data_IF_676911565648
#
_entry.id   IF_676911565648
#
_cell.length_a   1.000
_cell.length_b   1.000
_cell.length_c   1.000
_cell.angle_alpha   90.00
_cell.angle_beta   90.00
_cell.angle_gamma   90.00
#
_symmetry.space_group_name_H-M   'P 1'
#
loop_
_entity.id
_entity.type
_entity.pdbx_description
1 polymer ?
#
# COMPACT_ATOMS: atom_id res chain seq x y z
N UNK A 1 18.97 5.45 -16.30
CA UNK A 1 17.89 4.64 -14.94
C UNK A 1 17.73 5.13 -13.39
N UNK A 2 16.83 5.05 -13.72
CA UNK A 2 16.39 5.54 -11.96
C UNK A 2 16.37 4.51 -10.76
N UNK A 3 16.85 4.72 -10.05
CA UNK A 3 17.57 3.49 -9.18
C UNK A 3 16.27 4.54 -7.90
N UNK A 4 15.22 2.94 -7.66
CA UNK A 4 14.35 3.52 -6.69
C UNK A 4 14.70 2.79 -5.35
N UNK A 5 14.87 3.36 -4.33
CA UNK A 5 14.45 2.68 -2.95
C UNK A 5 13.52 2.75 -1.89
N UNK A 6 13.43 1.88 -0.90
CA UNK A 6 12.04 1.59 -0.18
C UNK A 6 12.76 1.68 0.91
N UNK A 7 12.10 2.27 2.57
CA UNK A 7 12.36 2.48 3.25
C UNK A 7 11.64 3.05 4.34
N UNK A 8 11.68 2.81 5.89
CA UNK A 8 11.01 3.33 6.71
C UNK A 8 10.83 4.39 6.17
N UNK A 9 9.28 4.90 6.51
CA UNK A 9 8.74 6.52 6.77
C UNK A 9 9.82 7.16 8.34
N UNK A 10 9.54 8.41 8.41
CA UNK A 10 10.18 9.30 9.62
C UNK A 10 9.30 10.44 9.48
N UNK A 11 9.48 11.15 10.37
CA UNK A 11 8.79 12.67 10.58
C UNK A 11 8.57 13.34 9.54
N UNK A 12 9.50 13.65 9.04
CA UNK A 12 10.06 14.73 7.85
C UNK A 12 9.27 13.77 6.45
N UNK A 13 8.81 12.49 6.46
CA UNK A 13 7.64 11.84 5.71
C UNK A 13 6.43 12.73 5.29
N UNK A 14 5.94 12.37 6.38
CA UNK A 14 4.41 12.80 6.96
C UNK A 14 3.77 13.58 5.74
N UNK A 15 4.12 14.85 6.36
CA UNK A 15 3.45 15.75 4.83
C UNK A 15 3.48 15.49 3.34
N UNK A 16 4.06 15.03 2.98
CA UNK A 16 4.15 14.24 1.89
C UNK A 16 3.01 13.03 1.92
N UNK A 17 3.58 12.41 2.17
CA UNK A 17 2.44 11.01 2.54
C UNK A 17 0.84 11.96 3.03
N UNK A 18 0.83 12.02 3.67
CA UNK A 18 -0.84 13.03 3.60
C UNK A 18 -0.93 13.66 2.53
N UNK A 19 -0.59 14.83 2.09
CA UNK A 19 -0.96 15.05 0.54
C UNK A 19 -1.21 14.31 -0.56
N UNK A 20 0.13 13.03 -0.72
CA UNK A 20 -0.54 11.99 -1.59
C UNK A 20 -1.84 11.60 -1.11
N UNK A 21 -2.01 11.04 0.17
CA UNK A 21 -3.42 10.59 0.29
C UNK A 21 -4.58 11.68 -0.19
N UNK A 22 -4.47 12.55 0.28
CA UNK A 22 -5.18 13.82 -0.03
C UNK A 22 -5.58 13.69 -1.35
N UNK A 23 -4.57 13.48 -2.50
CA UNK A 23 -5.11 13.53 -3.69
C UNK A 23 -5.75 12.44 -4.23
N UNK A 24 -5.29 11.31 -3.93
CA UNK A 24 -5.55 10.31 -4.32
C UNK A 24 -7.15 9.60 -3.76
N UNK A 25 -7.68 9.58 -2.64
CA UNK A 25 -8.62 9.38 -1.61
C UNK A 25 -9.63 10.11 -1.21
N UNK A 26 -11.22 10.00 -1.12
CA UNK A 26 -12.09 10.81 -0.86
C UNK A 26 -12.12 10.94 0.32
N UNK A 27 -11.65 9.83 1.40
CA UNK A 27 -12.25 9.89 2.56
C UNK A 27 -10.19 9.59 3.05
N UNK A 28 -9.53 10.96 2.68
CA UNK A 28 -7.94 10.61 3.33
C UNK A 28 -7.83 11.02 5.10
N UNK A 29 -6.56 10.03 5.52
CA UNK A 29 -6.07 9.82 6.53
C UNK A 29 -5.72 11.33 6.63
N UNK A 30 -5.07 11.52 7.41
CA UNK A 30 -4.76 12.90 7.94
C UNK A 30 -3.06 13.11 8.70
N UNK A 31 -2.55 13.67 8.59
CA UNK A 31 -1.15 13.78 8.84
C UNK A 31 -1.03 13.47 10.54
N UNK A 32 -1.68 13.87 11.86
CA UNK A 32 -1.62 13.03 12.77
C UNK A 32 -1.96 11.52 12.80
N UNK A 33 -3.02 11.07 11.79
CA UNK A 33 -2.74 9.53 11.80
C UNK A 33 -1.81 8.92 11.05
N UNK A 34 -0.64 9.22 10.45
CA UNK A 34 0.09 9.24 9.68
C UNK A 34 1.14 8.98 10.89
N UNK A 35 1.46 9.84 11.41
CA UNK A 35 2.23 10.29 12.99
C UNK A 35 1.78 9.51 13.65
N UNK A 36 1.40 9.31 13.89
CA UNK A 36 0.69 7.72 14.98
C UNK A 36 1.00 6.46 14.36
N UNK A 37 1.38 6.69 13.50
CA UNK A 37 1.64 4.98 13.09
C UNK A 37 3.54 4.44 13.23
N UNK A 38 3.86 6.11 13.03
CA UNK A 38 5.33 6.05 13.33
C UNK A 38 5.90 5.06 14.58
N UNK A 39 5.41 5.45 15.75
CA UNK A 39 5.17 5.18 17.28
C UNK A 39 4.43 3.45 17.37
N UNK A 40 3.60 3.19 16.52
CA UNK A 40 3.09 1.93 16.67
C UNK A 40 3.43 1.21 16.17
N UNK A 41 3.83 -0.33 17.19
CA UNK A 41 4.50 -1.59 16.71
C UNK A 41 3.78 -2.38 15.85
N UNK A 42 2.40 -2.32 15.67
CA UNK A 42 1.57 -3.09 14.97
C UNK A 42 1.46 -2.26 13.25
N UNK A 43 1.67 -1.05 13.22
CA UNK A 43 1.51 -0.47 12.29
C UNK A 43 3.18 -0.17 11.58
N UNK A 44 3.01 -0.32 10.09
CA UNK A 44 4.13 -0.09 9.03
C UNK A 44 3.56 1.05 8.23
N UNK A 45 4.66 1.96 7.86
CA UNK A 45 4.70 2.58 7.05
C UNK A 45 5.86 3.03 6.27
N UNK A 46 6.25 2.44 4.80
CA UNK A 46 7.43 2.59 3.92
C UNK A 46 7.01 3.78 3.03
N UNK A 47 8.35 4.52 2.82
CA UNK A 47 8.15 5.23 1.83
C UNK A 47 9.38 4.91 0.78
N UNK A 48 8.81 5.23 -0.72
CA UNK A 48 9.85 5.28 -1.87
C UNK A 48 10.57 6.15 -1.69
N UNK A 49 11.53 6.52 -2.71
CA UNK A 49 12.09 7.62 -3.20
C UNK A 49 12.95 6.93 -4.59
N UNK A 50 13.07 7.61 -5.50
CA UNK A 50 13.48 7.55 -7.04
C UNK A 50 14.28 8.97 -7.19
N UNK A 51 15.55 8.54 -7.42
CA UNK A 51 16.83 9.84 -7.43
C UNK A 51 16.31 10.95 -6.54
N UNK A 52 15.99 10.22 -4.96
CA UNK A 52 16.17 10.98 -3.66
C UNK A 52 14.91 11.75 -3.41
N UNK A 53 13.59 11.75 -4.60
CA UNK A 53 12.57 12.32 -4.26
C UNK A 53 11.63 11.68 -3.81
N UNK A 54 10.25 12.03 -3.20
CA UNK A 54 9.32 10.95 -2.81
C UNK A 54 8.70 10.49 -3.46
N UNK A 55 8.64 9.28 -4.18
CA UNK A 55 7.56 8.89 -5.37
C UNK A 55 6.47 7.68 -4.81
N UNK A 56 5.85 7.66 -3.55
CA UNK A 56 5.29 6.53 -2.86
C UNK A 56 5.05 6.57 -1.44
N UNK A 57 3.97 5.87 -0.76
CA UNK A 57 3.70 5.25 0.54
C UNK A 57 2.88 4.05 0.49
N UNK A 58 3.36 2.98 1.26
CA UNK A 58 2.29 1.83 1.64
C UNK A 58 2.51 2.24 3.29
N UNK A 59 0.89 1.88 3.52
CA UNK A 59 1.03 2.13 5.39
C UNK A 59 0.12 0.32 5.37
N UNK A 60 0.33 -0.08 6.78
CA UNK A 60 -0.20 -1.83 6.83
C UNK A 60 -0.41 -1.61 7.79
N UNK A 61 -1.63 -2.68 8.43
CA UNK A 61 -1.44 -2.87 10.23
C UNK A 61 -1.15 -4.93 10.38
N UNK A 62 -0.49 -4.99 11.55
CA UNK A 62 -0.17 -6.26 11.37
C UNK A 62 -0.48 -6.78 12.56
N UNK A 63 -1.17 -8.19 12.91
CA UNK A 63 -2.00 -9.04 14.15
C UNK A 63 -1.61 -10.02 14.11
N UNK A 64 -1.26 -10.34 14.69
CA UNK A 64 -0.06 -11.94 14.65
C UNK A 64 0.91 -12.33 13.38
N UNK A 65 0.56 -13.58 12.42
CA UNK A 65 1.09 -13.53 11.63
C UNK A 65 0.12 -13.02 10.55
N UNK A 66 -0.73 -11.94 10.13
CA UNK A 66 -1.57 -11.71 9.46
C UNK A 66 -1.35 -9.73 9.52
N UNK A 67 -1.09 -9.51 8.48
CA UNK A 67 -1.22 -8.24 8.06
C UNK A 67 -1.96 -7.74 6.43
N UNK A 68 -2.78 -6.62 6.65
CA UNK A 68 -3.37 -5.90 6.07
C UNK A 68 -2.98 -4.52 5.39
N UNK A 69 -3.13 -4.18 4.37
CA UNK A 69 -2.43 -3.17 3.13
C UNK A 69 -4.06 -2.06 3.53
N UNK A 70 -3.57 -1.29 4.55
CA UNK A 70 -4.47 0.15 4.40
C UNK A 70 -4.33 0.53 2.99
N UNK A 71 -3.27 0.91 2.73
CA UNK A 71 -2.89 1.99 1.23
C UNK A 71 -2.20 1.90 0.54
N UNK A 72 -1.94 2.00 -0.36
CA UNK A 72 -0.56 2.29 -1.22
C UNK A 72 -0.88 3.36 -2.21
N UNK A 73 -0.04 4.07 -2.52
CA UNK A 73 -0.25 5.04 -3.43
C UNK A 73 1.11 5.59 -4.04
N UNK A 74 1.06 5.97 -5.40
CA UNK A 74 1.97 6.58 -5.90
C UNK A 74 1.68 7.69 -6.57
N UNK A 75 2.54 8.55 -6.92
CA UNK A 75 2.15 10.26 -7.28
C UNK A 75 1.73 9.67 -9.23
N UNK A 76 0.65 10.23 -9.20
CA UNK A 76 -0.14 10.37 -10.58
C UNK A 76 1.13 10.30 -11.55
N UNK A 77 2.08 11.34 -11.38
CA UNK A 77 3.23 11.61 -12.57
C UNK A 77 4.60 10.37 -12.49
N UNK A 78 4.54 9.79 -11.32
CA UNK A 78 5.05 8.71 -11.84
C UNK A 78 4.82 7.39 -11.47
N UNK A 79 3.46 7.11 -11.72
CA UNK A 79 3.22 5.68 -11.85
C UNK A 79 3.65 4.99 -13.16
N UNK A 80 3.58 3.66 -13.27
CA UNK A 80 4.10 2.95 -14.21
C UNK A 80 5.72 2.78 -14.35
N UNK A 81 6.44 3.03 -13.42
CA UNK A 81 7.80 3.48 -13.29
C UNK A 81 8.08 2.21 -11.68
N UNK A 82 7.42 1.39 -11.46
CA UNK A 82 8.10 -0.14 -10.17
C UNK A 82 8.10 0.68 -9.38
N UNK A 83 7.23 1.74 -8.68
CA UNK A 83 7.25 1.92 -6.97
C UNK A 83 6.05 1.48 -6.51
N UNK A 84 5.20 1.50 -7.01
CA UNK A 84 3.97 0.26 -6.21
C UNK A 84 4.63 -0.93 -5.82
N UNK A 85 4.88 -1.40 -7.29
CA UNK A 85 5.26 -3.11 -6.84
C UNK A 85 6.90 -3.01 -5.59
N UNK A 86 7.70 -2.23 -6.13
CA UNK A 86 8.94 -2.14 -5.10
C UNK A 86 8.31 -2.05 -3.49
N UNK A 87 7.17 -1.07 -3.38
CA UNK A 87 6.48 -1.07 -1.98
C UNK A 87 6.10 -2.48 -1.42
N UNK A 88 5.19 -2.61 -2.42
CA UNK A 88 4.15 -4.11 -1.82
C UNK A 88 5.12 -5.08 -1.97
N UNK A 89 6.09 -5.65 -2.67
CA UNK A 89 7.59 -6.21 -2.35
C UNK A 89 8.17 -5.96 -0.91
N UNK A 90 8.57 -4.72 -0.96
CA UNK A 90 9.15 -4.51 0.59
C UNK A 90 8.26 -4.78 2.06
N UNK A 91 7.22 -4.49 1.49
CA UNK A 91 6.15 -4.76 3.19
C UNK A 91 6.11 -6.44 2.67
N UNK A 92 5.81 -7.23 1.92
CA UNK A 92 6.45 -8.53 2.21
C UNK A 92 7.30 -9.16 2.72
N UNK A 93 8.42 -8.84 2.17
CA UNK A 93 9.74 -9.05 2.84
C UNK A 93 9.49 -8.92 4.20
N UNK A 94 9.34 -7.56 4.95
CA UNK A 94 9.33 -7.08 6.63
C UNK A 94 8.23 -7.84 7.26
N UNK A 95 6.76 -8.17 6.53
CA UNK A 95 6.03 -8.69 7.76
C UNK A 95 6.00 -10.43 7.59
N UNK A 96 6.32 -10.72 6.36
CA UNK A 96 5.84 -12.05 6.29
C UNK A 96 4.58 -12.61 6.57
N UNK A 97 4.30 -14.24 6.35
CA UNK A 97 2.87 -14.31 6.91
C UNK A 97 1.75 -14.60 5.90
N UNK A 98 0.54 -14.01 6.33
CA UNK A 98 -0.43 -13.74 5.24
C UNK A 98 -1.04 -12.26 5.02
N UNK A 99 -0.95 -11.55 3.78
CA UNK A 99 -1.02 -10.16 3.58
C UNK A 99 -2.68 -10.62 2.94
N UNK A 100 -2.93 -9.35 3.19
CA UNK A 100 -4.64 -9.02 2.84
C UNK A 100 -4.90 -7.47 2.16
N UNK A 101 -5.80 -7.40 1.27
CA UNK A 101 -6.07 -6.21 0.38
C UNK A 101 -7.01 -5.84 0.23
N UNK A 102 -7.79 -4.98 0.18
CA UNK A 102 -9.19 -4.42 -0.59
C UNK A 102 -8.39 -3.73 -1.84
N UNK A 103 -9.32 -4.02 -2.91
CA UNK A 103 -8.81 -3.21 -4.32
C UNK A 103 -10.08 -2.88 -4.97
N UNK A 104 -10.79 -1.80 -5.48
CA UNK A 104 -12.08 -1.47 -6.57
C UNK A 104 -11.64 -2.28 -7.73
N UNK A 105 -13.13 -3.17 -8.21
CA UNK A 105 -12.90 -3.97 -8.91
C UNK A 105 -12.67 -3.40 -10.22
N UNK A 106 -13.06 -2.09 -9.81
CA UNK A 106 -13.05 -1.30 -11.67
C UNK A 106 -11.29 -1.59 -11.83
N UNK A 107 -10.65 -1.48 -10.70
CA UNK A 107 -8.99 -0.91 -10.82
C UNK A 107 -8.32 -2.22 -11.49
N UNK A 108 -8.31 -1.88 -12.58
CA UNK A 108 -8.06 -3.19 -13.12
C UNK A 108 -5.80 -2.99 -13.24
N UNK A 109 -5.13 -2.25 -13.40
CA UNK A 109 -4.03 -1.91 -12.99
C UNK A 109 -3.48 -2.36 -11.98
N UNK A 110 -4.37 -2.08 -10.38
CA UNK A 110 -3.68 -2.52 -9.20
C UNK A 110 -3.92 -3.91 -9.23
N UNK A 111 -5.16 -4.53 -9.51
CA UNK A 111 -5.32 -6.07 -9.74
C UNK A 111 -4.49 -6.90 -10.23
N UNK A 112 -3.82 -6.08 -11.62
CA UNK A 112 -2.63 -6.88 -12.08
C UNK A 112 -1.63 -6.73 -11.75
N UNK A 113 -1.39 -5.56 -10.37
CA UNK A 113 -0.01 -5.16 -10.11
C UNK A 113 0.36 -6.56 -9.14
N UNK A 114 -1.25 -6.57 -8.16
CA UNK A 114 -1.31 -7.67 -7.10
C UNK A 114 -0.91 -9.17 -7.47
N UNK A 115 -1.37 -9.58 -8.65
CA UNK A 115 -1.66 -10.71 -9.09
C UNK A 115 -0.24 -11.52 -9.76
N UNK A 116 0.45 -9.89 -10.57
CA UNK A 116 1.75 -10.78 -10.83
C UNK A 116 2.60 -11.04 -9.82
N UNK A 117 2.59 -10.09 -8.66
CA UNK A 117 3.36 -10.46 -6.94
C UNK A 117 3.03 -11.34 -6.51
N UNK A 118 1.80 -12.47 -6.90
CA UNK A 118 1.78 -13.51 -5.85
C UNK A 118 0.35 -13.78 -5.56
N UNK A 119 -0.37 -12.33 -5.53
CA UNK A 119 -1.52 -12.48 -4.88
C UNK A 119 -2.77 -13.08 -5.34
N UNK A 120 -3.61 -13.78 -4.66
CA UNK A 120 -4.67 -14.64 -5.17
C UNK A 120 -6.24 -13.65 -4.85
N UNK A 121 -6.97 -13.27 -5.82
CA UNK A 121 -8.11 -12.32 -5.59
C UNK A 121 -9.30 -13.89 -5.00
N UNK A 122 -9.51 -13.74 -3.28
CA UNK A 122 -9.68 -14.65 -2.58
C UNK A 122 -11.62 -14.45 -1.88
N UNK A 123 -11.82 -12.90 -2.65
CA UNK A 123 -13.24 -13.05 -2.05
C UNK A 123 -13.52 -10.98 -3.00
N UNK A 124 -14.76 -11.15 -2.41
CA UNK A 124 -15.59 -9.84 -2.95
C UNK A 124 -16.42 -9.77 -1.83
N UNK A 125 -16.57 -7.82 -1.52
CA UNK A 125 -16.93 -7.32 -0.23
C UNK A 125 -17.96 -6.74 -1.41
N UNK A 126 -19.11 -6.82 -1.26
CA UNK A 126 -20.28 -5.95 -2.04
C UNK A 126 -20.43 -4.12 -1.37
N UNK A 127 -20.47 -3.43 -2.57
CA UNK A 127 -20.33 -2.18 -2.06
C UNK A 127 -19.54 -1.53 -0.66
N UNK A 128 -18.57 -2.02 -0.67
CA UNK A 128 -17.45 -2.00 0.24
C UNK A 128 -16.93 -0.25 0.14
N UNK A 129 -16.90 0.20 -1.34
CA UNK A 129 -16.49 1.77 -1.26
C UNK A 129 -17.59 2.49 -1.74
N UNK A 130 -17.03 3.82 -1.71
CA UNK A 130 -18.27 4.94 -1.29
C UNK A 130 -17.53 6.27 -2.63
N UNK A 131 -18.55 6.77 -3.24
CA UNK A 131 -18.24 8.11 -3.95
C UNK A 131 -16.92 7.79 -5.06
N UNK A 132 -17.23 6.53 -5.93
CA UNK A 132 -18.20 6.23 -6.39
C UNK A 132 -18.61 4.42 -5.28
N UNK A 133 -20.03 4.56 -5.14
CA UNK A 133 -20.26 2.71 -5.02
C UNK A 133 -19.89 1.94 -5.49
N UNK A 134 -18.72 1.00 -4.79
CA UNK A 134 -18.38 0.16 -5.90
C UNK A 134 -17.95 -1.27 -4.93
N UNK A 135 -18.04 -2.35 -5.99
CA UNK A 135 -17.37 -3.75 -4.32
C UNK A 135 -16.17 -3.34 -4.70
N UNK A 136 -15.91 -4.28 -3.95
CA UNK A 136 -14.00 -4.71 -3.35
C UNK A 136 -13.68 -5.72 -3.90
N UNK A 137 -13.01 -5.88 -4.10
CA UNK A 137 -11.92 -7.55 -4.66
C UNK A 137 -11.00 -7.64 -3.49
N UNK A 138 -11.26 -8.95 -2.76
CA UNK A 138 -10.23 -9.53 -1.99
C UNK A 138 -9.17 -10.28 -2.06
N UNK A 139 -7.72 -9.40 -2.37
CA UNK A 139 -6.94 -9.94 -2.63
C UNK A 139 -5.83 -10.78 -0.77
N UNK A 140 -5.45 -11.42 -1.58
CA UNK A 140 -4.51 -12.37 -0.29
C UNK A 140 -2.92 -13.30 -1.05
N UNK A 141 -2.27 -12.80 0.12
CA UNK A 141 -0.89 -13.36 -0.15
C UNK A 141 -0.14 -14.43 0.78
N UNK A 142 0.36 -15.59 0.79
CA UNK A 142 0.36 -16.46 1.66
C UNK A 142 2.28 -16.54 1.41
N UNK A 143 3.10 -15.79 2.44
CA UNK A 143 4.87 -15.92 2.47
C UNK A 143 5.01 -17.32 2.45
N UNK A 144 4.31 -18.24 3.09
CA UNK A 144 4.78 -19.37 3.15
C UNK A 144 4.93 -20.64 1.98
N UNK A 145 3.89 -20.07 1.02
CA UNK A 145 3.45 -20.61 -0.29
C UNK A 145 4.65 -20.30 -1.28
N UNK A 146 5.15 -18.85 -0.87
CA UNK A 146 5.91 -18.94 -1.84
C UNK A 146 7.03 -18.45 -1.56
N UNK A 147 7.76 -19.51 -0.72
CA UNK A 147 9.36 -19.32 0.00
C UNK A 147 10.15 -20.42 -0.88
#
# INVERSE_FOLDING_TARGET
MTAGTVRAACADDIPAVAALEALCFSCPWREKDFADMLTDPARTLLVAETDGAFSGYIAAYTVLDESGITTVAVPPALRGRGAGRALVQALIDKVGGRIFLEVRKSNTPARALYASLGFAECGTRKNYYESPREDAVLCCFDTAKHA
#
